data_IF_963725367781
#
_entry.id   IF_963725367781
#
_cell.length_a   1.000
_cell.length_b   1.000
_cell.length_c   1.000
_cell.angle_alpha   90.00
_cell.angle_beta   90.00
_cell.angle_gamma   90.00
#
_symmetry.space_group_name_H-M   'P 1'
#
loop_
_entity.id
_entity.type
_entity.pdbx_description
1 polymer ?
#
# COMPACT_ATOMS: atom_id res chain seq x y z
N UNK A 1 17.15 20.84 -16.15
CA UNK A 1 17.23 19.46 -15.71
C UNK A 1 16.13 19.06 -14.77
N UNK A 2 15.38 19.49 -13.94
CA UNK A 2 13.97 18.70 -13.24
C UNK A 2 13.08 18.43 -14.33
N UNK A 3 12.63 19.13 -15.45
CA UNK A 3 11.50 18.93 -16.30
C UNK A 3 11.50 17.72 -17.01
N UNK A 4 13.09 17.20 -17.34
CA UNK A 4 13.85 15.80 -18.35
C UNK A 4 13.44 14.68 -17.28
N UNK A 5 13.60 14.90 -16.27
CA UNK A 5 13.03 14.07 -15.24
C UNK A 5 12.33 13.63 -14.74
N UNK A 6 11.37 14.48 -14.66
CA UNK A 6 10.21 14.66 -14.40
C UNK A 6 9.28 13.74 -16.03
N UNK A 7 9.65 14.49 -17.06
CA UNK A 7 8.82 13.89 -18.54
C UNK A 7 9.84 12.35 -18.65
N UNK A 8 11.09 12.11 -18.22
CA UNK A 8 10.99 11.13 -18.43
C UNK A 8 10.59 9.96 -17.18
N UNK A 9 10.32 10.13 -16.15
CA UNK A 9 9.33 9.39 -15.08
C UNK A 9 7.93 8.89 -15.21
N UNK A 10 7.01 10.17 -16.24
CA UNK A 10 6.16 10.31 -16.50
C UNK A 10 6.01 9.31 -17.75
N UNK A 11 6.54 9.15 -18.66
CA UNK A 11 7.08 8.42 -19.89
C UNK A 11 6.69 6.89 -19.36
N UNK A 12 8.20 6.61 -18.32
CA UNK A 12 7.79 5.56 -17.40
C UNK A 12 6.54 4.75 -16.57
N UNK A 13 6.23 5.73 -16.33
CA UNK A 13 4.78 5.75 -15.91
C UNK A 13 3.82 4.83 -16.56
N UNK A 14 3.61 5.91 -17.44
CA UNK A 14 2.81 5.65 -18.91
C UNK A 14 2.83 4.26 -19.55
N UNK A 15 4.29 3.86 -19.72
CA UNK A 15 4.88 2.56 -20.42
C UNK A 15 4.30 1.22 -19.30
N UNK A 16 4.77 1.53 -18.27
CA UNK A 16 4.85 0.37 -16.74
C UNK A 16 3.34 0.17 -16.71
N UNK A 17 2.25 1.43 -16.86
CA UNK A 17 0.97 1.13 -16.67
C UNK A 17 0.37 0.07 -18.24
N UNK A 18 0.49 0.92 -18.90
CA UNK A 18 0.01 -0.06 -20.58
C UNK A 18 0.58 -0.98 -20.38
N UNK A 19 2.01 -1.50 -19.68
CA UNK A 19 2.58 -2.95 -20.06
C UNK A 19 1.19 -3.56 -19.24
N UNK A 20 0.98 -3.39 -17.79
CA UNK A 20 0.00 -3.51 -16.34
C UNK A 20 -1.37 -4.06 -17.59
N UNK A 21 -1.98 -3.33 -17.98
CA UNK A 21 -3.12 -2.90 -18.90
C UNK A 21 -2.77 -3.98 -19.70
N UNK A 22 -1.57 -4.30 -20.47
CA UNK A 22 -1.79 -5.59 -21.46
C UNK A 22 -1.79 -6.64 -21.19
N UNK A 23 -1.30 -6.82 -20.13
CA UNK A 23 -0.89 -8.03 -19.21
C UNK A 23 -1.62 -8.91 -18.82
N UNK A 24 -2.74 -7.28 -17.79
CA UNK A 24 -4.25 -8.29 -17.45
C UNK A 24 -5.23 -8.26 -18.26
N UNK A 25 -5.35 -7.74 -19.55
CA UNK A 25 -6.35 -8.17 -20.48
C UNK A 25 -6.13 -9.48 -21.11
N UNK A 26 -4.41 -9.63 -21.57
CA UNK A 26 -3.62 -11.20 -22.23
C UNK A 26 -4.10 -12.19 -20.64
N UNK A 27 -3.82 -12.26 -19.87
CA UNK A 27 -4.22 -13.35 -18.93
C UNK A 27 -5.69 -13.48 -18.65
N UNK A 28 -6.44 -12.10 -18.98
CA UNK A 28 -7.97 -12.28 -18.97
C UNK A 28 -8.60 -13.65 -20.05
N UNK A 29 -8.59 -12.87 -21.12
CA UNK A 29 -8.72 -13.48 -22.13
C UNK A 29 -8.11 -15.43 -22.28
N UNK A 30 -6.79 -15.44 -21.51
CA UNK A 30 -6.15 -16.81 -21.50
C UNK A 30 -6.95 -17.68 -20.54
N UNK A 31 -7.76 -17.05 -19.53
CA UNK A 31 -8.63 -17.90 -18.97
C UNK A 31 -9.52 -18.85 -19.62
N UNK A 32 -9.58 -20.10 -19.74
CA UNK A 32 -10.71 -21.02 -20.84
C UNK A 32 -12.08 -21.27 -19.83
N UNK A 33 -12.79 -20.69 -20.79
CA UNK A 33 -14.42 -20.79 -19.71
C UNK A 33 -14.79 -19.37 -19.94
N UNK A 34 -16.30 -19.27 -20.51
CA UNK A 34 -16.92 -17.94 -20.25
C UNK A 34 -17.31 -17.55 -18.87
N UNK A 35 -17.34 -16.10 -18.37
CA UNK A 35 -17.44 -15.80 -17.26
C UNK A 35 -19.11 -16.29 -16.66
N UNK A 36 -20.31 -16.70 -18.06
CA UNK A 36 -21.39 -16.73 -17.63
C UNK A 36 -21.54 -18.87 -17.62
N UNK A 37 -20.47 -19.34 -17.73
CA UNK A 37 -20.78 -20.69 -17.46
C UNK A 37 -21.26 -21.83 -16.03
N UNK A 38 -21.12 -20.90 -15.12
CA UNK A 38 -21.63 -21.05 -13.43
C UNK A 38 -23.20 -21.09 -13.80
N UNK A 39 -23.95 -20.05 -14.41
CA UNK A 39 -25.20 -19.91 -14.47
C UNK A 39 -26.08 -21.05 -15.05
N UNK A 40 -26.09 -21.59 -14.05
CA UNK A 40 -27.07 -23.33 -15.01
C UNK A 40 -28.65 -23.25 -15.07
N UNK A 41 -27.75 -22.49 -16.51
CA UNK A 41 -29.66 -22.28 -17.56
C UNK A 41 -29.32 -22.46 -18.86
N UNK A 42 -28.53 -23.25 -19.37
CA UNK A 42 -28.94 -24.01 -20.74
C UNK A 42 -29.87 -23.09 -21.76
N UNK A 43 -29.63 -22.12 -22.09
CA UNK A 43 -30.07 -20.90 -23.02
C UNK A 43 -28.97 -20.68 -23.98
N UNK A 44 -28.73 -21.38 -25.22
CA UNK A 44 -27.60 -20.50 -26.07
C UNK A 44 -27.85 -19.34 -26.38
N UNK A 45 -29.39 -18.93 -26.64
CA UNK A 45 -29.42 -17.89 -27.04
C UNK A 45 -29.07 -16.46 -25.89
N UNK A 46 -29.78 -17.51 -24.65
CA UNK A 46 -29.01 -15.95 -23.41
C UNK A 46 -28.00 -15.80 -22.88
N UNK A 47 -26.87 -16.71 -23.69
CA UNK A 47 -25.40 -16.85 -23.16
C UNK A 47 -24.97 -15.97 -24.21
N UNK A 48 -25.22 -16.23 -25.40
CA UNK A 48 -25.26 -14.98 -27.09
C UNK A 48 -25.47 -13.64 -26.43
N UNK A 49 -26.50 -13.37 -26.13
CA UNK A 49 -27.27 -12.25 -25.54
C UNK A 49 -26.41 -11.41 -25.03
N UNK A 50 -25.69 -11.81 -24.01
CA UNK A 50 -24.84 -11.84 -22.76
C UNK A 50 -23.46 -11.60 -23.07
N UNK A 51 -22.74 -12.46 -23.87
CA UNK A 51 -21.58 -12.27 -24.65
C UNK A 51 -21.68 -11.32 -25.62
N UNK A 52 -22.47 -10.86 -26.37
CA UNK A 52 -22.44 -9.55 -26.95
C UNK A 52 -22.85 -8.55 -26.66
N UNK A 53 -23.55 -8.30 -25.29
CA UNK A 53 -23.74 -7.29 -24.42
C UNK A 53 -22.54 -6.69 -23.75
N UNK A 54 -21.80 -7.76 -22.66
CA UNK A 54 -20.82 -7.18 -22.78
C UNK A 54 -19.39 -7.12 -23.60
N UNK A 55 -19.70 -7.19 -25.07
CA UNK A 55 -18.60 -7.24 -26.29
C UNK A 55 -17.51 -8.31 -26.30
N UNK A 56 -17.60 -9.52 -25.73
CA UNK A 56 -17.06 -10.78 -25.56
C UNK A 56 -17.39 -11.56 -26.75
N UNK A 57 -18.08 -11.57 -27.51
CA UNK A 57 -18.54 -11.67 -28.77
C UNK A 57 -17.08 -11.33 -30.28
N UNK A 58 -17.06 -10.21 -29.50
CA UNK A 58 -16.25 -9.54 -30.36
C UNK A 58 -14.64 -9.67 -30.52
N UNK A 59 -13.71 -9.85 -31.96
CA UNK A 59 -12.51 -10.12 -32.04
C UNK A 59 -11.65 -9.88 -30.94
N UNK A 60 -10.52 -10.35 -30.11
CA UNK A 60 -10.01 -9.84 -29.30
C UNK A 60 -9.41 -8.33 -29.41
N UNK A 61 -8.78 -7.73 -30.38
CA UNK A 61 -8.21 -6.65 -30.37
C UNK A 61 -8.86 -5.65 -30.81
N UNK A 62 -10.42 -5.68 -30.72
CA UNK A 62 -11.42 -4.98 -30.68
C UNK A 62 -11.79 -5.21 -29.23
N UNK A 63 -11.83 -5.97 -28.63
CA UNK A 63 -12.53 -6.42 -26.97
C UNK A 63 -11.04 -5.28 -26.19
N UNK A 64 -9.72 -5.24 -26.82
CA UNK A 64 -8.48 -4.59 -25.94
C UNK A 64 -8.48 -3.26 -26.64
N UNK A 65 -9.37 -2.73 -27.66
CA UNK A 65 -9.56 -1.49 -27.84
C UNK A 65 -11.02 -0.71 -27.47
N UNK A 66 -11.30 -1.54 -26.78
CA UNK A 66 -12.64 -0.92 -25.93
C UNK A 66 -12.54 -0.93 -24.45
N UNK A 67 -11.17 -1.93 -23.81
CA UNK A 67 -10.67 -1.61 -22.68
C UNK A 67 -10.10 -0.62 -22.36
N UNK A 68 -9.16 -0.39 -23.48
CA UNK A 68 -8.42 0.89 -23.87
C UNK A 68 -9.08 2.03 -23.16
N UNK A 69 -10.41 2.32 -24.17
CA UNK A 69 -11.46 3.68 -24.05
C UNK A 69 -11.94 3.58 -22.83
N UNK A 70 -12.43 2.45 -21.87
CA UNK A 70 -12.79 2.19 -20.77
C UNK A 70 -11.56 2.73 -19.99
N UNK A 71 -10.65 2.51 -20.03
CA UNK A 71 -9.80 3.25 -19.25
C UNK A 71 -9.79 4.57 -19.30
N UNK A 72 -9.53 5.09 -20.22
CA UNK A 72 -8.99 6.58 -21.27
C UNK A 72 -10.34 7.38 -20.40
N UNK A 73 -11.28 7.00 -20.28
CA UNK A 73 -12.56 7.79 -20.32
C UNK A 73 -13.19 7.49 -18.90
N UNK A 74 -12.36 6.75 -18.41
CA UNK A 74 -12.64 6.32 -16.63
C UNK A 74 -14.13 5.42 -16.63
N UNK A 75 -14.20 4.68 -17.91
CA UNK A 75 -15.91 4.04 -17.27
C UNK A 75 -15.78 2.41 -17.70
N UNK A 76 -15.58 1.81 -16.63
CA UNK A 76 -15.25 0.10 -16.48
C UNK A 76 -16.88 -0.68 -16.86
N UNK A 77 -17.87 -0.22 -17.00
CA UNK A 77 -19.01 -0.71 -16.79
C UNK A 77 -19.38 -1.32 -15.81
N UNK A 78 -20.83 -2.02 -16.01
CA UNK A 78 -21.37 -3.18 -15.05
C UNK A 78 -20.53 -4.16 -14.86
N UNK A 79 -20.45 -4.94 -13.38
CA UNK A 79 -19.82 -6.31 -13.04
C UNK A 79 -20.85 -7.43 -13.53
N UNK A 80 -20.21 -7.97 -14.11
CA UNK A 80 -20.77 -9.26 -14.81
C UNK A 80 -21.81 -10.32 -13.66
N UNK A 81 -21.40 -10.41 -12.35
CA UNK A 81 -21.95 -10.94 -11.33
C UNK A 81 -22.91 -9.97 -10.47
N UNK A 82 -22.90 -8.48 -10.49
CA UNK A 82 -23.38 -7.88 -9.72
C UNK A 82 -23.99 -6.74 -10.77
N UNK A 83 -25.29 -7.49 -11.96
CA UNK A 83 -24.93 -6.12 -12.88
C UNK A 83 -25.99 -4.99 -12.60
N UNK A 84 -26.61 -4.25 -11.51
CA UNK A 84 -26.75 -3.23 -11.04
C UNK A 84 -25.88 -2.72 -10.23
N UNK A 85 -24.60 -2.67 -10.60
CA UNK A 85 -23.84 -2.14 -9.71
C UNK A 85 -22.72 -1.92 -11.27
N UNK A 86 -22.22 -0.41 -11.11
CA UNK A 86 -20.82 -0.08 -12.05
C UNK A 86 -19.62 -0.54 -11.22
N UNK A 87 -18.65 -0.99 -11.99
CA UNK A 87 -17.33 -1.12 -11.67
C UNK A 87 -16.63 0.27 -10.34
N UNK A 88 -16.72 0.90 -10.97
CA UNK A 88 -16.80 2.89 -10.46
C UNK A 88 -17.28 2.72 -9.35
N UNK A 89 -18.78 2.01 -9.17
CA UNK A 89 -19.65 2.15 -8.10
C UNK A 89 -18.81 1.34 -7.12
N UNK A 90 -18.42 0.47 -7.21
CA UNK A 90 -17.82 -0.59 -6.24
C UNK A 90 -16.28 -0.29 -5.89
N UNK A 91 -15.59 0.58 -6.53
CA UNK A 91 -14.08 1.48 -6.27
C UNK A 91 -15.04 2.66 -5.74
N UNK A 92 -15.43 3.56 -5.85
CA UNK A 92 -16.02 4.19 -5.25
C UNK A 92 -16.49 4.09 -3.63
N UNK A 93 -17.00 3.12 -3.50
CA UNK A 93 -17.37 2.50 -1.99
C UNK A 93 -15.91 1.62 -1.24
N UNK A 94 -15.57 0.96 -2.01
CA UNK A 94 -14.46 0.32 -1.69
C UNK A 94 -12.92 1.14 -1.23
N UNK A 95 -12.62 2.19 -2.11
CA UNK A 95 -11.48 3.24 -1.97
C UNK A 95 -11.40 3.84 -0.89
N UNK A 96 -12.34 4.57 -0.38
CA UNK A 96 -12.24 5.75 1.10
C UNK A 96 -11.81 4.06 1.97
N UNK A 97 -12.59 3.25 2.27
CA UNK A 97 -12.19 2.46 2.99
C UNK A 97 -10.98 1.77 3.10
N UNK A 98 -10.01 1.26 1.91
CA UNK A 98 -8.79 1.07 2.07
C UNK A 98 -7.86 1.92 1.85
N UNK A 99 -8.45 3.52 1.77
CA UNK A 99 -7.51 4.12 2.33
C UNK A 99 -7.53 5.01 3.73
N UNK A 100 -8.69 4.76 4.35
CA UNK A 100 -8.74 5.34 5.77
C UNK A 100 -7.91 3.86 6.42
N UNK A 101 -8.26 3.02 5.96
CA UNK A 101 -7.00 1.78 6.81
C UNK A 101 -5.35 1.99 6.68
N UNK A 102 -5.54 2.07 5.22
CA UNK A 102 -3.70 2.64 4.72
C UNK A 102 -3.26 3.90 5.46
N UNK A 103 -4.07 4.99 5.97
CA UNK A 103 -3.77 5.71 6.52
C UNK A 103 -3.62 5.83 7.98
N UNK A 104 -4.41 5.18 8.58
CA UNK A 104 -4.54 4.99 9.93
C UNK A 104 -3.41 4.21 10.05
N UNK A 105 -2.76 3.18 9.47
CA UNK A 105 -1.84 1.93 9.34
C UNK A 105 -0.19 2.93 9.61
N UNK A 106 -0.24 3.87 8.18
CA UNK A 106 0.96 4.72 8.43
C UNK A 106 1.21 5.64 9.71
N UNK A 107 0.30 5.92 10.20
CA UNK A 107 0.03 6.92 11.76
C UNK A 107 0.64 6.04 12.67
N UNK A 108 0.00 5.08 12.75
CA UNK A 108 0.19 4.20 13.66
C UNK A 108 2.30 3.45 13.51
N UNK A 109 2.24 3.45 12.51
CA UNK A 109 3.41 2.62 12.34
C UNK A 109 4.72 3.93 12.30
N UNK A 110 4.23 5.12 12.13
CA UNK A 110 5.14 6.39 12.49
C UNK A 110 5.30 6.52 13.65
N UNK A 111 4.17 6.69 14.48
CA UNK A 111 4.08 7.18 15.81
C UNK A 111 4.89 5.71 16.80
N UNK A 112 4.70 5.29 16.72
CA UNK A 112 5.00 3.58 17.33
C UNK A 112 6.48 3.59 16.91
N UNK A 113 6.85 3.22 15.34
CA UNK A 113 8.52 3.39 14.66
C UNK A 113 9.35 3.83 15.55
N UNK A 114 8.99 5.02 15.36
CA UNK A 114 10.03 6.65 16.01
C UNK A 114 10.07 6.49 17.74
N UNK A 115 9.03 5.94 18.21
CA UNK A 115 8.99 5.90 19.38
C UNK A 115 9.95 4.97 19.92
N UNK A 116 9.88 3.85 19.36
CA UNK A 116 10.18 2.20 19.55
C UNK A 116 11.97 2.40 19.47
N UNK A 117 11.99 3.34 18.43
CA UNK A 117 13.57 3.36 17.77
C UNK A 117 14.47 4.65 18.53
N UNK A 118 13.97 5.47 19.08
CA UNK A 118 14.16 6.58 19.84
C UNK A 118 14.44 5.83 21.04
N UNK A 119 13.34 5.12 22.01
CA UNK A 119 13.84 4.26 23.15
C UNK A 119 15.17 3.27 23.32
N UNK A 120 15.25 2.47 22.00
CA UNK A 120 16.04 1.99 21.95
C UNK A 120 17.25 2.45 21.65
N UNK A 121 17.74 3.56 20.79
CA UNK A 121 19.22 4.45 20.60
C UNK A 121 19.54 4.90 22.41
N UNK A 122 18.11 5.50 22.77
CA UNK A 122 18.57 5.85 24.63
C UNK A 122 19.46 5.23 25.41
N UNK A 123 17.99 3.64 25.23
CA UNK A 123 18.55 2.87 25.98
C UNK A 123 19.95 1.63 25.42
N UNK A 124 21.12 2.17 24.35
CA UNK A 124 21.56 1.75 23.77
C UNK A 124 22.64 -0.04 24.59
N UNK A 125 22.91 -0.69 23.85
CA UNK A 125 23.48 -1.96 24.52
C UNK A 125 22.71 -2.40 25.69
N UNK A 126 21.02 -1.96 26.18
CA UNK A 126 20.53 -2.01 27.36
C UNK A 126 19.25 -3.26 27.28
N UNK A 127 19.01 -3.37 28.10
CA UNK A 127 17.56 -4.15 28.02
C UNK A 127 16.47 -3.71 27.10
N UNK A 128 16.15 -2.32 26.95
CA UNK A 128 15.28 -1.19 26.04
C UNK A 128 15.81 -1.68 25.02
N UNK A 129 17.01 -1.29 24.65
CA UNK A 129 17.24 -1.40 23.10
C UNK A 129 17.07 -3.41 22.72
N UNK A 130 17.27 -4.08 23.42
CA UNK A 130 17.41 -5.32 22.87
C UNK A 130 15.91 -6.05 22.73
N UNK A 131 14.73 -4.92 24.04
CA UNK A 131 13.66 -5.75 23.49
C UNK A 131 12.88 -4.97 22.91
N UNK A 132 13.27 -3.54 22.45
CA UNK A 132 12.46 -3.11 21.34
C UNK A 132 13.19 -3.45 19.96
N UNK A 133 14.44 -4.05 19.72
CA UNK A 133 14.52 -4.26 18.42
C UNK A 133 14.48 -6.12 18.39
N UNK A 134 14.51 -6.71 19.02
CA UNK A 134 13.60 -8.28 19.52
C UNK A 134 12.56 -7.94 18.76
N UNK A 135 11.56 -6.78 19.09
CA UNK A 135 9.92 -7.21 19.38
C UNK A 135 9.77 -6.34 17.70
N UNK A 136 11.10 -5.51 17.08
CA UNK A 136 10.97 -5.30 15.77
C UNK A 136 11.52 -6.21 14.69
N UNK A 137 12.21 -7.22 15.16
CA UNK A 137 12.91 -8.35 14.55
C UNK A 137 11.51 -9.52 14.43
N UNK A 138 10.99 -9.61 15.08
CA UNK A 138 9.84 -10.41 15.29
C UNK A 138 8.96 -9.99 14.29
N UNK A 139 8.35 -8.43 14.68
CA UNK A 139 7.16 -7.70 13.32
C UNK A 139 7.83 -7.82 11.87
N UNK A 140 8.99 -8.20 11.38
CA UNK A 140 8.98 -8.28 10.15
C UNK A 140 9.16 -10.06 9.53
N UNK A 141 10.00 -10.16 10.80
CA UNK A 141 9.74 -12.45 10.67
C UNK A 141 8.05 -12.94 10.43
N UNK A 142 7.45 -12.39 11.21
CA UNK A 142 6.23 -12.90 11.25
C UNK A 142 5.42 -12.12 10.01
N UNK A 143 4.67 -12.92 9.02
CA UNK A 143 4.39 -12.73 7.44
C UNK A 143 2.49 -12.04 8.28
N UNK A 144 2.24 -11.11 8.03
CA UNK A 144 1.38 -9.82 8.38
C UNK A 144 -0.13 -10.58 8.20
N UNK A 145 -0.41 -11.62 7.75
CA UNK A 145 -1.72 -12.61 7.48
C UNK A 145 -1.56 -13.51 8.50
N UNK A 146 -0.19 -13.86 9.33
CA UNK A 146 -0.05 -14.95 10.13
C UNK A 146 -0.36 -13.65 11.58
N UNK A 147 0.04 -12.71 11.31
CA UNK A 147 0.04 -11.92 12.98
C UNK A 147 -1.54 -11.87 12.75
N UNK A 148 -2.23 -11.23 11.36
CA UNK A 148 -3.56 -10.75 11.60
C UNK A 148 -4.69 -12.08 12.48
N UNK A 149 -4.33 -13.01 11.62
CA UNK A 149 -5.15 -14.26 12.15
C UNK A 149 -4.61 -14.98 13.84
N UNK A 150 -3.66 -14.60 14.38
CA UNK A 150 -2.78 -14.61 15.90
C UNK A 150 -3.68 -13.78 16.48
N UNK A 151 -3.93 -12.07 16.24
CA UNK A 151 -4.45 -11.47 16.58
C UNK A 151 -5.87 -11.45 16.85
N UNK A 152 -6.68 -11.64 16.04
CA UNK A 152 -8.14 -12.34 15.67
C UNK A 152 -7.96 -13.28 16.94
N UNK A 153 -7.47 -14.51 17.08
CA UNK A 153 -8.06 -15.88 17.95
C UNK A 153 -7.60 -15.33 19.64
N UNK A 154 -6.46 -14.18 19.63
CA UNK A 154 -5.78 -14.48 21.15
C UNK A 154 -7.10 -12.53 20.96
N UNK A 155 -7.38 -11.85 20.35
CA UNK A 155 -8.29 -10.50 21.15
C UNK A 155 -9.36 -10.48 21.18
N UNK A 156 -9.88 -11.28 19.81
CA UNK A 156 -10.93 -11.06 19.65
C UNK A 156 -12.35 -12.55 19.53
N UNK A 157 -11.35 -13.88 19.88
CA UNK A 157 -11.61 -15.21 20.17
C UNK A 157 -11.60 -15.49 21.45
N UNK A 158 -10.48 -15.20 22.03
CA UNK A 158 -10.10 -15.88 23.38
C UNK A 158 -10.32 -14.87 24.43
N UNK A 159 -9.89 -13.29 24.54
CA UNK A 159 -10.40 -12.68 25.42
C UNK A 159 -11.71 -11.62 24.72
N UNK A 160 -12.30 -12.06 23.97
CA UNK A 160 -13.35 -11.20 23.44
C UNK A 160 -13.54 -9.59 23.41
N UNK A 161 -12.22 -9.07 23.27
CA UNK A 161 -12.25 -7.44 23.63
C UNK A 161 -12.35 -6.33 22.62
N UNK A 162 -12.00 -7.01 21.36
CA UNK A 162 -12.09 -6.42 20.45
C UNK A 162 -13.06 -7.20 18.91
N UNK A 163 -13.54 -6.71 17.98
CA UNK A 163 -14.47 -7.22 17.31
C UNK A 163 -13.72 -8.32 16.26
N UNK A 164 -14.34 -9.16 15.74
CA UNK A 164 -13.62 -9.96 14.55
C UNK A 164 -13.23 -9.92 13.82
N UNK A 165 -14.51 -8.74 12.87
CA UNK A 165 -14.56 -8.73 11.74
C UNK A 165 -15.81 -7.63 10.68
N UNK A 166 -15.61 -6.96 10.13
CA UNK A 166 -16.87 -5.61 9.73
C UNK A 166 -15.85 -4.35 9.64
N UNK A 167 -16.44 -2.91 9.38
CA UNK A 167 -16.12 -2.26 9.26
C UNK A 167 -17.12 -1.27 9.81
N UNK A 168 -17.66 -1.18 11.19
CA UNK A 168 -18.38 -0.76 11.91
C UNK A 168 -18.62 0.44 12.38
N UNK A 169 -16.91 0.25 13.30
CA UNK A 169 -17.15 1.08 14.40
C UNK A 169 -15.46 1.56 14.77
N UNK A 170 -14.87 2.10 15.13
CA UNK A 170 -13.48 2.45 15.51
C UNK A 170 -12.55 1.46 16.10
N UNK A 171 -13.30 0.61 16.98
CA UNK A 171 -12.65 -1.13 17.85
C UNK A 171 -12.27 -1.64 16.55
N UNK A 172 -13.17 -2.33 15.03
CA UNK A 172 -12.73 -2.87 14.38
C UNK A 172 -11.62 -2.18 13.25
N UNK A 173 -11.24 -1.21 14.08
CA UNK A 173 -9.95 -0.77 12.82
C UNK A 173 -8.45 -1.14 13.69
N UNK A 174 -8.81 -1.55 14.85
CA UNK A 174 -7.49 -1.75 15.36
C UNK A 174 -6.88 -3.13 15.32
N UNK A 175 -7.57 -4.10 15.30
CA UNK A 175 -6.62 -5.31 14.78
C UNK A 175 -5.79 -5.39 13.81
N UNK A 176 -6.65 -4.64 12.90
CA UNK A 176 -6.49 -4.47 11.07
C UNK A 176 -4.67 -3.98 11.46
N UNK A 177 -5.37 -2.59 12.01
CA UNK A 177 -4.06 -1.41 12.16
C UNK A 177 -2.42 -2.19 12.55
N UNK A 178 -2.96 -3.07 13.67
CA UNK A 178 -1.77 -3.30 14.21
C UNK A 178 -1.11 -4.53 13.58
N UNK A 179 -2.01 -5.55 12.80
CA UNK A 179 -1.13 -6.02 12.23
C UNK A 179 -0.40 -5.40 11.12
N UNK A 180 -1.39 -4.28 10.20
CA UNK A 180 -0.73 -3.97 9.09
C UNK A 180 0.65 -3.26 9.16
N UNK A 181 0.51 -2.46 10.27
CA UNK A 181 1.13 -1.43 11.03
C UNK A 181 2.94 -1.79 11.46
N UNK A 182 2.86 -3.24 11.56
CA UNK A 182 3.68 -3.87 12.54
C UNK A 182 5.12 -3.74 11.11
N UNK A 183 5.26 -4.66 10.15
CA UNK A 183 6.06 -4.03 9.28
C UNK A 183 7.20 -3.09 9.26
N UNK A 184 5.85 -1.86 8.79
CA UNK A 184 6.87 -0.41 8.35
C UNK A 184 7.26 -0.11 9.62
N UNK A 185 6.43 -0.19 11.29
CA UNK A 185 7.22 0.49 12.44
C UNK A 185 8.05 -0.30 12.50
N UNK A 186 8.87 -1.64 12.07
CA UNK A 186 9.98 -1.92 12.61
C UNK A 186 10.70 -1.85 11.68
N UNK A 187 10.84 -1.08 10.20
CA UNK A 187 11.55 -0.98 9.43
C UNK A 187 12.04 0.55 10.10
N UNK A 188 10.83 1.26 10.46
CA UNK A 188 11.36 2.73 10.94
C UNK A 188 11.93 2.81 12.30
N UNK A 189 11.78 2.01 13.58
CA UNK A 189 12.03 1.91 14.49
C UNK A 189 13.26 1.40 14.13
N UNK A 190 14.28 0.49 13.09
CA UNK A 190 15.14 0.42 13.13
C UNK A 190 16.54 1.71 12.34
N UNK A 191 15.61 1.66 11.69
CA UNK A 191 16.55 3.05 10.35
C UNK A 191 16.15 4.20 12.12
N UNK A 192 15.57 4.72 12.47
CA UNK A 192 14.92 6.01 13.81
C UNK A 192 16.31 5.47 14.55
N UNK A 193 16.60 4.38 15.31
CA UNK A 193 17.76 4.05 16.03
C UNK A 193 19.13 3.59 15.76
N UNK A 194 19.42 3.66 14.35
CA UNK A 194 20.65 3.81 13.93
C UNK A 194 21.51 5.33 13.66
N UNK A 195 20.36 5.84 13.17
CA UNK A 195 20.27 7.30 12.65
C UNK A 195 20.27 8.29 14.12
N UNK A 196 19.63 7.79 15.07
CA UNK A 196 19.64 8.46 16.51
C UNK A 196 21.20 7.94 17.07
N UNK A 197 21.74 6.98 17.45
CA UNK A 197 22.98 6.56 17.48
C UNK A 197 24.42 7.60 16.74
N UNK A 198 24.18 7.68 15.18
CA UNK A 198 25.15 8.50 14.58
C UNK A 198 24.83 9.96 15.20
N UNK A 199 23.79 10.52 15.21
CA UNK A 199 24.07 11.85 15.63
C UNK A 199 23.63 11.85 16.66
N UNK A 200 23.73 11.31 17.99
CA UNK A 200 23.83 11.38 19.48
C UNK A 200 25.59 12.05 19.49
N UNK A 201 26.40 11.03 18.66
CA UNK A 201 27.90 11.54 18.31
C UNK A 201 28.35 12.75 18.42
N UNK A 202 27.47 14.10 17.33
CA UNK A 202 27.69 14.41 16.89
C UNK A 202 28.61 16.03 17.41
N UNK A 203 28.96 16.71 17.28
CA UNK A 203 29.68 17.39 17.72
C UNK A 203 28.72 19.16 18.19
N UNK A 204 28.12 18.97 17.56
CA UNK A 204 26.53 19.75 17.38
C UNK A 204 25.50 19.51 18.64
N UNK A 205 25.56 18.14 19.30
CA UNK A 205 25.29 17.67 20.32
C UNK A 205 26.33 17.70 21.26
N UNK A 206 27.52 17.53 21.19
CA UNK A 206 28.18 17.92 22.13
C UNK A 206 28.59 19.54 23.00
N UNK A 207 28.17 20.18 22.17
CA UNK A 207 28.24 21.57 22.03
C UNK A 207 26.61 21.76 22.86
N UNK A 208 25.59 21.14 22.72
CA UNK A 208 24.28 21.59 23.09
C UNK A 208 24.34 21.03 24.42
N UNK A 209 25.26 20.22 24.80
CA UNK A 209 24.98 19.79 26.20
C UNK A 209 26.37 20.27 26.73
N UNK A 210 27.29 20.85 26.33
CA UNK A 210 28.25 21.84 27.06
C UNK A 210 27.70 22.98 26.84
N UNK A 211 26.50 23.67 26.57
CA UNK A 211 25.90 25.11 26.49
C UNK A 211 24.64 24.57 27.77
N UNK A 212 24.35 23.51 28.36
CA UNK A 212 23.75 22.96 29.48
C UNK A 212 22.39 22.85 28.79
N UNK A 213 21.87 22.80 27.77
CA UNK A 213 20.61 22.55 27.49
C UNK A 213 20.25 21.02 28.13
N UNK A 214 18.84 21.16 28.71
CA UNK A 214 18.04 19.89 29.49
C UNK A 214 18.47 18.71 28.26
N UNK A 215 18.29 17.56 28.42
CA UNK A 215 18.18 16.28 27.49
C UNK A 215 17.02 16.48 26.86
N UNK A 216 16.18 16.78 26.73
CA UNK A 216 14.50 16.44 26.30
C UNK A 216 14.98 17.19 24.96
N UNK A 217 15.41 18.89 25.30
CA UNK A 217 15.40 19.69 24.38
C UNK A 217 16.39 19.09 23.07
N UNK A 218 17.87 19.09 24.02
CA UNK A 218 18.75 18.08 22.89
C UNK A 218 18.31 16.78 22.10
N UNK A 219 17.56 15.99 22.96
CA UNK A 219 16.78 14.97 21.72
C UNK A 219 15.57 15.18 20.58
N UNK A 220 15.11 16.25 21.14
CA UNK A 220 13.33 16.65 20.49
C UNK A 220 13.75 17.41 19.50
N UNK A 221 14.61 18.95 19.71
CA UNK A 221 14.86 19.81 18.31
C UNK A 221 15.98 19.32 18.00
N UNK A 222 16.93 18.58 17.97
CA UNK A 222 18.49 18.27 17.62
C UNK A 222 19.00 17.19 17.31
N UNK A 223 18.50 15.79 17.81
CA UNK A 223 18.80 14.87 17.33
C UNK A 223 17.46 14.89 16.44
N UNK A 224 16.40 14.16 16.69
CA UNK A 224 15.25 13.33 16.26
C UNK A 224 15.25 14.46 15.05
N UNK A 225 14.85 15.48 15.05
CA UNK A 225 14.78 16.10 13.44
C UNK A 225 15.87 15.89 12.70
N UNK A 226 17.15 15.62 12.99
CA UNK A 226 18.36 15.04 11.67
C UNK A 226 17.79 13.57 11.43
N UNK A 227 17.53 12.69 12.91
CA UNK A 227 17.85 11.04 12.61
C UNK A 227 16.00 10.75 11.73
N UNK A 228 15.20 11.98 11.12
CA UNK A 228 14.03 11.25 10.98
C UNK A 228 14.18 11.61 9.51
N UNK A 229 15.35 12.66 8.35
CA UNK A 229 15.63 12.52 7.49
C UNK A 229 15.11 11.49 6.77
N UNK A 230 16.21 9.99 7.16
CA UNK A 230 16.02 8.65 6.38
C UNK A 230 14.41 8.52 6.57
N UNK A 231 14.15 8.80 7.78
CA UNK A 231 12.24 8.17 7.92
C UNK A 231 11.60 8.60 6.69
N UNK A 232 11.72 9.73 6.72
CA UNK A 232 10.83 11.07 6.23
C UNK A 232 10.99 10.28 4.73
N UNK A 233 12.29 10.34 3.82
CA UNK A 233 12.71 9.92 2.78
C UNK A 233 11.55 8.38 2.71
N UNK A 234 12.36 7.21 3.19
CA UNK A 234 11.55 6.18 2.72
C UNK A 234 9.72 5.54 2.83
N UNK A 235 9.14 7.23 4.03
CA UNK A 235 7.81 6.83 4.04
C UNK A 235 7.30 7.54 3.15
N UNK A 236 7.25 7.89 1.78
CA UNK A 236 6.52 7.84 0.63
C UNK A 236 6.64 6.11 0.04
N UNK A 237 7.68 5.63 0.00
CA UNK A 237 7.34 4.14 -0.79
C UNK A 237 6.84 3.57 0.46
N UNK A 238 6.71 3.48 1.73
CA UNK A 238 5.99 3.05 3.03
C UNK A 238 4.53 3.40 2.42
N UNK A 239 4.10 3.99 2.37
CA UNK A 239 2.38 4.55 2.17
C UNK A 239 2.31 4.51 1.18
N UNK A 240 2.63 4.16 -0.45
CA UNK A 240 2.42 3.72 -1.67
C UNK A 240 2.00 2.22 -1.35
N UNK A 241 3.23 1.15 -0.78
CA UNK A 241 2.45 0.09 -0.26
C UNK A 241 1.66 -0.42 0.14
N UNK A 242 1.43 0.14 1.70
CA UNK A 242 0.69 0.04 2.03
C UNK A 242 -0.81 0.45 1.39
N UNK A 243 -1.20 1.44 0.70
CA UNK A 243 -2.26 1.73 0.61
C UNK A 243 -2.82 1.00 -0.86
N UNK A 244 -1.86 -0.12 -1.13
CA UNK A 244 -2.20 -0.80 -2.58
C UNK A 244 -2.26 -2.49 -1.81
N UNK A 245 -1.27 -2.90 -0.70
CA UNK A 245 -1.31 -3.29 -0.39
C UNK A 245 -2.26 -4.55 0.67
N UNK A 246 -3.16 -3.77 1.23
CA UNK A 246 -4.04 -4.18 2.03
C UNK A 246 -5.08 -5.16 2.22
N UNK A 247 -5.19 -5.56 0.67
CA UNK A 247 -6.30 -6.57 0.33
C UNK A 247 -6.48 -8.33 1.09
N UNK A 248 -5.21 -8.65 1.51
CA UNK A 248 -4.74 -9.87 2.50
C UNK A 248 -5.75 -9.33 3.41
N UNK A 249 -5.31 -8.41 4.49
CA UNK A 249 -5.89 -8.11 5.77
C UNK A 249 -7.44 -7.58 5.34
N UNK A 250 -7.79 -6.94 4.69
CA UNK A 250 -9.35 -6.40 4.22
C UNK A 250 -10.00 -7.80 4.20
N UNK A 251 -9.58 -8.86 3.26
CA UNK A 251 -10.19 -10.37 3.24
C UNK A 251 -10.16 -10.46 4.90
N UNK A 252 -9.27 -10.68 5.65
CA UNK A 252 -9.38 -12.00 6.65
C UNK A 252 -10.22 -10.81 7.48
N UNK A 253 -10.22 -9.80 7.48
CA UNK A 253 -11.18 -8.77 8.77
C UNK A 253 -12.56 -8.85 7.87
N UNK A 254 -12.71 -8.96 6.99
CA UNK A 254 -14.03 -9.35 6.01
C UNK A 254 -13.98 -7.40 6.07
N UNK A 255 -13.47 -6.65 5.80
CA UNK A 255 -13.37 -5.33 5.43
C UNK A 255 -14.04 -5.15 4.45
N UNK A 256 -14.80 -4.33 4.44
CA UNK A 256 -15.58 -4.04 2.72
C UNK A 256 -14.87 -2.72 2.01
N UNK A 257 -13.43 -2.97 1.95
CA UNK A 257 -12.74 -2.47 1.04
C UNK A 257 -12.75 -2.99 -0.36
N UNK A 258 -11.43 -1.74 -0.91
CA UNK A 258 -11.34 -2.62 -2.25
C UNK A 258 -10.77 -3.97 -2.80
N UNK A 259 -10.08 -4.64 -1.81
CA UNK A 259 -9.42 -5.67 -1.72
C UNK A 259 -10.39 -6.71 -2.04
N UNK A 260 -11.44 -6.64 -0.74
CA UNK A 260 -13.09 -7.77 -0.89
C UNK A 260 -13.70 -7.99 -2.51
N UNK A 261 -13.70 -6.62 -3.49
CA UNK A 261 -14.11 -6.64 -4.20
C UNK A 261 -12.97 -7.21 -5.47
N UNK A 262 -12.11 -7.25 -5.74
CA UNK A 262 -10.70 -7.53 -6.26
C UNK A 262 -10.71 -9.36 -5.83
N UNK A 263 -10.63 -9.53 -4.70
CA UNK A 263 -10.63 -10.82 -4.33
C UNK A 263 -11.27 -11.84 -4.86
N UNK A 264 -13.06 -11.26 -4.59
CA UNK A 264 -14.23 -11.91 -5.10
C UNK A 264 -14.36 -11.78 -6.73
N UNK A 265 -14.07 -10.93 -7.07
CA UNK A 265 -14.03 -10.85 -8.70
C UNK A 265 -13.40 -11.96 -9.30
N UNK A 266 -12.10 -11.94 -8.66
CA UNK A 266 -11.21 -13.43 -9.22
C UNK A 266 -11.83 -15.00 -9.09
N UNK A 267 -12.49 -14.46 -7.62
CA UNK A 267 -13.37 -16.29 -7.50
C UNK A 267 -14.55 -16.39 -8.20
N UNK A 268 -15.18 -15.25 -8.62
CA UNK A 268 -16.21 -15.30 -9.53
C UNK A 268 -16.43 -15.09 -10.83
N UNK A 269 -15.18 -14.84 -11.09
CA UNK A 269 -14.91 -14.74 -12.84
C UNK A 269 -15.66 -13.14 -13.75
N UNK A 270 -15.32 -12.29 -12.50
CA UNK A 270 -16.01 -10.87 -12.67
C UNK A 270 -15.10 -10.33 -13.15
N UNK A 271 -14.95 -10.37 -14.70
CA UNK A 271 -13.72 -10.06 -15.83
C UNK A 271 -13.74 -8.35 -15.49
N UNK A 272 -14.84 -7.64 -16.24
CA UNK A 272 -14.80 -5.86 -15.48
C UNK A 272 -14.46 -5.85 -14.61
N UNK A 273 -14.90 -6.03 -13.07
CA UNK A 273 -14.15 -5.90 -11.93
C UNK A 273 -12.78 -6.42 -12.02
N UNK A 274 -12.25 -7.39 -12.31
CA UNK A 274 -10.74 -7.65 -12.65
C UNK A 274 -10.10 -6.69 -12.82
N UNK A 275 -10.64 -6.49 -14.25
CA UNK A 275 -9.57 -5.44 -14.82
C UNK A 275 -10.08 -3.76 -14.28
N UNK A 276 -10.64 -3.54 -14.34
CA UNK A 276 -11.15 -2.51 -13.51
C UNK A 276 -10.49 -1.95 -11.95
N UNK A 277 -10.56 -2.64 -11.63
CA UNK A 277 -9.69 -2.82 -9.78
C UNK A 277 -8.53 -2.91 -10.10
N UNK A 278 -7.69 -4.15 -11.05
CA UNK A 278 -6.09 -3.98 -11.49
C UNK A 278 -5.59 -2.73 -12.13
N UNK A 279 -6.38 -2.40 -12.71
CA UNK A 279 -5.74 -0.90 -13.50
C UNK A 279 -5.96 0.18 -12.05
N UNK A 280 -6.98 0.34 -11.74
CA UNK A 280 -7.44 1.60 -10.47
C UNK A 280 -5.95 1.19 -9.32
N UNK A 281 -5.58 0.26 -9.06
CA UNK A 281 -4.58 -0.27 -7.88
C UNK A 281 -3.02 -0.16 -8.51
N UNK A 282 -3.11 -0.12 -9.95
CA UNK A 282 -1.95 -0.44 -10.68
C UNK A 282 -1.31 1.71 -10.98
N UNK A 283 -2.90 2.18 -11.11
CA UNK A 283 -2.46 3.50 -11.99
C UNK A 283 -2.39 4.00 -10.27
N UNK A 284 -3.08 3.73 -9.20
CA UNK A 284 -2.73 4.74 -7.49
C UNK A 284 -1.23 4.44 -7.26
N UNK A 285 -1.10 2.92 -7.44
CA UNK A 285 0.57 2.63 -6.86
C UNK A 285 1.60 3.35 -7.83
N UNK A 286 1.34 3.69 -8.60
CA UNK A 286 2.92 4.19 -10.03
C UNK A 286 2.57 5.90 -9.87
N UNK A 287 1.27 6.30 -9.59
CA UNK A 287 0.71 7.87 -9.13
C UNK A 287 1.42 7.86 -7.88
N UNK A 288 1.43 7.23 -6.78
CA UNK A 288 2.04 7.43 -5.53
C UNK A 288 3.72 7.34 -5.36
N UNK A 289 4.21 6.37 -6.05
CA UNK A 289 5.40 6.08 -6.32
C UNK A 289 6.06 7.27 -7.21
N UNK A 290 5.52 7.53 -8.23
CA UNK A 290 6.14 9.11 -8.83
C UNK A 290 5.92 10.31 -8.03
N UNK A 291 5.02 10.36 -6.88
CA UNK A 291 4.71 11.66 -6.18
C UNK A 291 5.98 11.83 -5.07
N UNK A 292 6.47 9.94 -4.64
CA UNK A 292 7.38 9.88 -3.61
C UNK A 292 8.78 10.06 -4.57
N UNK A 293 9.18 9.66 -5.71
CA UNK A 293 9.90 9.97 -6.79
C UNK A 293 10.19 11.80 -6.88
N UNK A 294 9.52 13.04 -6.73
CA UNK A 294 9.41 14.02 -7.17
C UNK A 294 9.86 14.41 -5.36
N UNK A 295 9.05 13.80 -4.68
CA UNK A 295 9.37 14.57 -2.85
C UNK A 295 10.84 13.93 -3.19
N UNK A 296 11.48 13.08 -3.13
CA UNK A 296 13.06 12.53 -3.36
C UNK A 296 13.90 13.91 -4.02
N UNK A 297 13.41 13.52 -4.82
CA UNK A 297 14.43 14.80 -5.81
C UNK A 297 13.93 16.54 -5.27
N UNK A 298 13.40 16.86 -4.23
CA UNK A 298 13.35 18.11 -4.06
C UNK A 298 13.96 17.68 -2.61
N UNK A 299 13.80 16.94 -1.75
CA UNK A 299 14.39 16.62 -0.36
C UNK A 299 15.76 16.88 -0.32
N UNK A 300 16.52 15.90 -1.32
CA UNK A 300 17.90 15.23 -1.68
C UNK A 300 18.39 15.69 -2.75
N UNK A 301 19.21 17.08 -2.61
CA UNK A 301 19.52 17.74 -4.11
C UNK A 301 21.17 16.81 -4.70
N UNK A 302 21.29 16.13 -3.57
CA UNK A 302 22.76 14.99 -3.65
C UNK A 302 22.13 13.71 -5.26
N UNK A 303 21.34 13.86 -5.62
CA UNK A 303 20.68 12.96 -6.85
C UNK A 303 21.12 14.23 -8.41
N UNK A 304 21.33 15.21 -7.73
CA UNK A 304 22.43 16.21 -8.76
C UNK A 304 23.55 15.86 -8.95
N UNK A 305 24.11 15.03 -8.06
CA UNK A 305 25.98 14.85 -8.10
C UNK A 305 26.61 13.70 -8.96
N UNK A 306 25.77 12.06 -9.15
CA UNK A 306 26.08 11.34 -9.59
C UNK A 306 26.05 11.62 -10.99
N UNK A 307 25.30 12.78 -11.39
CA UNK A 307 25.54 13.35 -12.82
C UNK A 307 26.79 13.91 -12.97
N UNK A 308 27.66 14.29 -12.36
CA UNK A 308 28.96 15.20 -13.01
C UNK A 308 30.21 14.18 -12.75
N UNK A 309 29.58 12.82 -12.75
CA UNK A 309 30.89 11.20 -12.92
C UNK A 309 30.72 10.40 -14.16
N UNK A 310 29.72 10.65 -14.53
CA UNK A 310 28.97 9.59 -15.47
C UNK A 310 28.99 10.43 -16.86
N UNK A 311 29.29 11.54 -16.57
CA UNK A 311 29.34 12.82 -18.31
C UNK A 311 30.65 13.20 -18.21
N UNK A 312 31.90 12.50 -17.77
CA UNK A 312 33.30 12.85 -17.79
C UNK A 312 34.17 12.00 -18.78
#
# INVERSE_FOLDING_TARGET
>A
MMLGYIVKRLLIMIITLWIIVTLTFILMVSIPGSPFNSERSSNEIVQANLEAHYNLDKPYYIQYLLYLKSIATFDFGPSIKKPDHSVNDLLGRGFPISFELGMITIIVAVLSGITLGVLAALGHNGLIDYMAMGYAVLGISIPNFVLATLLIQQLAVNTEIFPVATWSSPLHMVLPTLALATGPMAIIARLTRSTMLEVLTQDYIKMARAKGLAPWKIIVKHALKNALMPVVTIMGTLLAGILTGTFVIEQIFAIPGMGKYFVESINQRDYPVIMGTTVFYSSFLIIMLFLVDIAYSILDPRIKVHRKEGEG
#
